data_IF_225528321491
#
_entry.id   IF_225528321491
#
_cell.length_a   1.000
_cell.length_b   1.000
_cell.length_c   1.000
_cell.angle_alpha   90.00
_cell.angle_beta   90.00
_cell.angle_gamma   90.00
#
_symmetry.space_group_name_H-M   'P 1'
#
loop_
_entity.id
_entity.type
_entity.pdbx_description
1 polymer ?
#
# COMPACT_ATOMS: atom_id res chain seq x y z
N UNK A 1 7.80 -0.08 25.74
CA UNK A 1 8.72 1.40 24.92
C UNK A 1 7.58 2.46 25.67
N UNK A 2 8.95 3.53 26.19
CA UNK A 2 8.44 4.86 26.17
C UNK A 2 7.88 5.54 25.17
N UNK A 3 6.74 5.82 24.79
CA UNK A 3 5.85 6.48 23.91
C UNK A 3 6.65 7.96 24.00
N UNK A 4 7.76 8.70 22.82
CA UNK A 4 8.03 9.66 23.41
C UNK A 4 6.95 10.76 23.24
N UNK A 5 6.70 11.87 23.93
CA UNK A 5 5.66 12.76 24.30
C UNK A 5 5.81 13.75 22.59
N UNK A 6 5.83 13.37 21.24
CA UNK A 6 5.89 13.83 20.50
C UNK A 6 5.52 12.66 19.34
N UNK A 7 4.91 11.42 19.78
CA UNK A 7 4.45 10.74 18.99
C UNK A 7 2.92 10.51 19.02
N UNK A 8 2.24 10.63 17.81
CA UNK A 8 1.14 10.34 18.04
C UNK A 8 0.65 8.90 16.99
N UNK A 9 0.35 7.99 17.66
CA UNK A 9 -0.18 7.03 16.58
C UNK A 9 -1.49 7.15 15.36
N UNK A 10 -1.26 6.64 13.95
CA UNK A 10 -2.20 7.41 13.50
C UNK A 10 -3.11 5.99 13.25
N UNK A 11 -4.30 6.19 13.31
CA UNK A 11 -5.89 4.85 12.12
C UNK A 11 -5.06 4.02 11.07
N UNK A 12 -4.44 2.73 11.75
CA UNK A 12 -4.59 2.10 10.45
C UNK A 12 -5.54 1.51 9.82
N UNK A 13 -5.53 0.63 9.08
CA UNK A 13 -6.54 -0.51 8.90
C UNK A 13 -5.37 -1.61 9.16
N UNK A 14 -5.90 -3.24 8.93
CA UNK A 14 -5.04 -4.36 9.00
C UNK A 14 -3.79 -4.48 8.20
N UNK A 15 -2.83 -3.48 8.71
CA UNK A 15 -1.69 -3.40 8.02
C UNK A 15 -0.37 -3.82 9.02
N UNK A 16 0.45 -4.68 8.38
CA UNK A 16 1.33 -5.49 9.11
C UNK A 16 2.37 -4.86 9.64
N UNK A 17 1.82 -3.39 9.59
CA UNK A 17 3.05 -1.72 10.08
C UNK A 17 2.38 -0.88 11.23
N UNK A 18 2.58 -0.55 11.88
CA UNK A 18 2.23 0.38 12.67
C UNK A 18 2.72 2.44 12.36
N UNK A 19 1.85 3.03 12.61
CA UNK A 19 2.09 4.26 12.02
C UNK A 19 2.15 5.45 13.00
N UNK A 20 2.85 6.23 13.22
CA UNK A 20 3.12 7.43 14.12
C UNK A 20 3.49 8.56 13.82
N UNK A 21 2.75 9.88 13.66
CA UNK A 21 3.26 10.97 13.33
C UNK A 21 3.97 11.72 14.35
N UNK A 22 5.38 11.49 13.81
CA UNK A 22 6.58 12.13 14.72
C UNK A 22 6.25 14.02 14.95
N UNK A 23 5.55 14.99 15.40
CA UNK A 23 5.86 16.10 15.72
C UNK A 23 6.61 16.52 16.29
N UNK A 24 7.81 17.74 14.86
CA UNK A 24 8.57 18.86 15.42
C UNK A 24 8.10 20.01 15.78
N UNK A 25 9.29 20.86 16.03
CA UNK A 25 8.81 22.89 16.14
C UNK A 25 8.51 23.00 15.01
N UNK A 26 8.68 22.87 13.62
CA UNK A 26 8.31 23.23 12.18
C UNK A 26 8.05 22.51 11.35
N UNK A 27 8.29 21.03 11.81
CA UNK A 27 8.07 19.97 10.73
C UNK A 27 6.97 18.83 11.46
N UNK A 28 6.94 18.03 10.45
CA UNK A 28 6.35 16.47 11.32
C UNK A 28 7.17 15.38 10.15
N UNK A 29 7.19 14.18 10.56
CA UNK A 29 7.45 12.60 9.90
C UNK A 29 6.61 11.85 10.29
N UNK A 30 6.64 10.62 9.86
CA UNK A 30 6.25 9.16 9.60
C UNK A 30 6.70 8.54 10.10
N UNK A 31 6.77 7.78 11.46
CA UNK A 31 7.38 6.60 11.96
C UNK A 31 6.75 5.39 11.81
N UNK A 32 7.57 4.28 11.09
CA UNK A 32 6.68 3.42 10.37
C UNK A 32 7.31 2.16 11.20
N UNK A 33 6.66 1.73 12.49
CA UNK A 33 7.74 -0.05 12.57
C UNK A 33 6.66 -1.08 12.33
N UNK A 34 7.74 -1.87 12.53
CA UNK A 34 7.46 -3.40 11.90
C UNK A 34 6.92 -4.55 12.35
N UNK A 35 5.70 -4.79 12.70
CA UNK A 35 5.41 -5.45 13.48
C UNK A 35 5.88 -7.07 13.92
N UNK A 36 6.39 -7.52 15.09
CA UNK A 36 7.29 -8.52 15.72
C UNK A 36 8.23 -9.02 14.43
N UNK A 37 7.78 -9.84 13.78
CA UNK A 37 8.67 -10.82 13.13
C UNK A 37 8.66 -9.98 11.31
N UNK A 38 8.30 -9.10 11.25
CA UNK A 38 8.19 -8.70 9.90
C UNK A 38 8.83 -7.36 9.25
N UNK A 39 10.26 -7.36 9.98
CA UNK A 39 10.85 -6.43 9.59
C UNK A 39 11.51 -6.29 7.73
N UNK A 40 11.00 -7.38 7.14
CA UNK A 40 11.71 -7.09 5.87
C UNK A 40 10.34 -6.44 4.94
N UNK A 41 9.58 -6.23 5.40
CA UNK A 41 8.36 -4.97 5.24
C UNK A 41 9.00 -3.44 5.37
N UNK A 42 9.63 -3.53 6.11
CA UNK A 42 10.12 -1.99 5.97
C UNK A 42 11.29 -1.82 4.70
N UNK A 43 11.77 -2.95 4.28
CA UNK A 43 13.06 -3.04 3.13
C UNK A 43 11.95 -2.76 1.61
N UNK A 44 10.58 -3.79 1.58
CA UNK A 44 9.84 -3.60 0.77
C UNK A 44 9.40 -1.96 0.08
N UNK A 45 9.05 -1.71 1.49
CA UNK A 45 8.19 -0.26 0.83
C UNK A 45 9.20 0.72 0.92
N UNK A 46 10.85 1.30 1.45
CA UNK A 46 11.59 1.62 0.99
C UNK A 46 12.00 0.98 -0.92
N UNK A 47 12.22 -0.02 -0.59
CA UNK A 47 12.68 -0.38 -2.11
C UNK A 47 11.12 0.17 -3.06
N UNK A 48 10.32 0.26 -2.95
CA UNK A 48 8.52 0.27 -3.82
C UNK A 48 8.67 1.86 -3.90
N UNK A 49 8.85 2.40 -2.76
CA UNK A 49 8.97 4.22 -2.70
C UNK A 49 10.22 4.54 -3.26
N UNK A 50 11.39 4.36 -3.24
CA UNK A 50 12.54 4.30 -4.44
C UNK A 50 12.07 4.36 -5.34
N UNK A 51 11.73 3.05 -6.08
CA UNK A 51 11.02 3.03 -7.80
C UNK A 51 9.76 3.91 -8.27
N UNK A 52 9.13 4.33 -7.06
CA UNK A 52 8.08 5.58 -7.58
C UNK A 52 8.94 6.59 -7.80
N UNK A 53 9.57 7.14 -6.30
CA UNK A 53 10.19 8.32 -6.81
C UNK A 53 11.15 8.96 -7.97
N UNK A 54 11.93 7.56 -8.53
CA UNK A 54 12.38 7.17 -9.51
C UNK A 54 11.97 7.85 -10.69
N UNK A 55 10.54 7.29 -11.13
CA UNK A 55 9.43 7.39 -11.87
C UNK A 55 8.92 8.37 -11.63
N UNK A 56 9.27 9.69 -11.22
CA UNK A 56 8.29 10.77 -10.67
C UNK A 56 6.87 10.73 -10.28
N UNK A 57 6.59 9.69 -9.58
CA UNK A 57 5.51 9.58 -8.64
C UNK A 57 5.77 10.01 -7.31
N UNK A 58 5.54 10.91 -6.54
CA UNK A 58 5.41 11.54 -5.49
C UNK A 58 4.94 10.21 -4.10
N UNK A 59 6.01 9.77 -3.52
CA UNK A 59 5.98 9.03 -2.53
C UNK A 59 6.44 9.25 -1.53
N UNK A 60 6.59 8.62 0.07
CA UNK A 60 8.02 9.17 1.17
C UNK A 60 8.71 8.97 0.85
N UNK A 61 10.01 9.69 1.37
CA UNK A 61 11.57 9.43 1.17
C UNK A 61 12.12 8.65 2.65
N UNK A 62 12.60 8.50 2.38
CA UNK A 62 13.33 7.78 3.93
C UNK A 62 13.64 8.85 4.20
N UNK A 63 13.70 9.34 5.74
CA UNK A 63 14.67 10.64 5.87
C UNK A 63 16.12 9.80 7.39
N UNK A 64 15.39 8.27 7.64
CA UNK A 64 16.40 7.64 8.45
C UNK A 64 15.66 6.04 9.08
N UNK A 65 16.70 5.21 9.23
CA UNK A 65 16.44 4.10 9.51
C UNK A 65 16.64 3.76 11.22
N UNK A 66 16.25 2.85 11.46
CA UNK A 66 16.83 1.81 12.86
C UNK A 66 16.03 0.79 12.71
N UNK A 67 16.43 -0.05 11.77
CA UNK A 67 16.06 -2.32 11.55
C UNK A 67 16.48 -2.98 12.63
N UNK A 68 17.15 -2.70 13.52
CA UNK A 68 17.91 -3.63 14.19
C UNK A 68 15.90 -2.94 15.55
N UNK A 69 15.80 -1.77 15.31
CA UNK A 69 14.53 -1.41 16.27
C UNK A 69 13.41 -1.63 15.71
N UNK A 70 13.41 -2.07 14.44
CA UNK A 70 12.31 -1.99 13.72
C UNK A 70 11.23 -1.25 13.04
N UNK A 71 11.94 -0.10 12.87
CA UNK A 71 11.31 1.38 12.15
C UNK A 71 12.19 1.93 11.22
N UNK A 72 11.26 2.98 10.13
CA UNK A 72 11.82 3.41 9.55
C UNK A 72 11.51 5.03 9.86
N UNK A 73 11.86 6.77 9.99
CA UNK A 73 11.12 7.71 9.60
C UNK A 73 10.97 8.02 7.98
N UNK A 74 10.16 8.43 7.81
CA UNK A 74 9.77 8.73 5.96
C UNK A 74 8.96 10.38 6.62
N UNK A 75 9.01 10.68 5.46
CA UNK A 75 8.50 12.13 5.14
C UNK A 75 6.98 12.14 5.58
N UNK A 76 5.86 13.41 6.09
CA UNK A 76 4.76 13.00 6.25
C UNK A 76 3.75 14.18 5.40
N UNK A 77 3.34 13.12 4.46
CA UNK A 77 2.12 13.92 3.31
C UNK A 77 0.99 14.75 4.23
N UNK A 78 1.10 15.43 5.61
CA UNK A 78 0.02 15.44 6.16
C UNK A 78 -0.93 14.94 6.63
N UNK A 79 -2.54 15.91 6.50
CA UNK A 79 -3.69 14.58 7.07
C UNK A 79 -4.69 14.90 5.95
N UNK A 80 -4.57 15.41 4.66
CA UNK A 80 -5.11 15.48 3.70
C UNK A 80 -5.38 14.22 2.63
N UNK A 81 -6.19 13.08 3.21
CA UNK A 81 -5.96 11.68 2.19
C UNK A 81 -7.15 12.55 0.97
N UNK A 82 -6.62 11.68 -0.23
CA UNK A 82 -7.76 12.49 -1.05
C UNK A 82 -8.98 11.69 -0.80
N UNK A 83 -9.39 10.54 -0.72
CA UNK A 83 -11.03 10.57 0.07
C UNK A 83 -11.88 11.49 0.52
N UNK A 84 -10.95 12.01 1.90
CA UNK A 84 -11.27 13.08 2.64
C UNK A 84 -11.61 14.44 1.64
N UNK A 85 -10.30 14.95 0.41
CA UNK A 85 -10.57 15.88 0.00
C UNK A 85 -11.39 15.98 -1.03
N UNK A 86 -12.29 14.56 -1.56
CA UNK A 86 -13.33 14.18 -2.85
C UNK A 86 -14.64 14.82 -1.87
N UNK A 87 -14.64 14.27 -0.50
CA UNK A 87 -15.81 14.91 0.06
C UNK A 87 -16.34 16.54 0.40
N UNK A 88 -15.01 17.34 -0.22
CA UNK A 88 -15.53 19.02 -0.23
C UNK A 88 -16.57 19.25 -1.12
N UNK A 89 -17.43 19.51 -1.36
CA UNK A 89 -18.38 20.61 -2.20
C UNK A 89 -17.56 21.20 -3.22
N UNK A 90 -16.44 21.94 -2.98
CA UNK A 90 -15.64 23.07 -3.17
C UNK A 90 -15.05 21.91 -4.43
N UNK A 91 -14.81 20.86 -4.54
CA UNK A 91 -13.59 20.03 -5.08
C UNK A 91 -14.05 19.39 -6.41
N UNK A 92 -13.50 20.02 -7.71
CA UNK A 92 -13.87 19.85 -8.84
C UNK A 92 -13.80 18.24 -9.42
N UNK A 93 -14.26 16.93 -8.90
CA UNK A 93 -14.29 15.92 -9.02
C UNK A 93 -13.39 14.82 -10.62
N UNK A 94 -13.90 15.87 -11.28
CA UNK A 94 -13.73 15.48 -12.79
C UNK A 94 -12.25 16.05 -12.79
N UNK A 95 -11.40 16.88 -12.59
CA UNK A 95 -10.11 17.09 -12.79
C UNK A 95 -9.54 16.25 -11.79
N UNK A 96 -9.64 16.28 -10.42
CA UNK A 96 -9.22 14.85 -9.83
C UNK A 96 -8.79 13.18 -10.40
N UNK A 97 -10.09 13.21 -10.94
CA UNK A 97 -10.41 12.01 -11.79
C UNK A 97 -9.35 11.78 -12.43
N UNK A 98 -8.85 12.91 -13.18
CA UNK A 98 -7.98 13.01 -14.27
C UNK A 98 -6.78 12.53 -13.88
N UNK A 99 -6.14 13.32 -12.90
CA UNK A 99 -5.42 13.34 -12.29
C UNK A 99 -4.78 11.66 -11.37
N UNK A 100 -6.21 11.28 -11.48
CA UNK A 100 -5.85 9.74 -10.49
C UNK A 100 -5.57 8.66 -11.54
N UNK A 101 -6.45 8.70 -13.14
CA UNK A 101 -6.09 8.22 -13.81
C UNK A 101 -4.45 7.86 -14.40
N UNK A 102 -4.58 9.17 -14.78
CA UNK A 102 -2.61 9.61 -15.17
C UNK A 102 -1.52 8.86 -14.10
N UNK A 103 -1.75 9.09 -12.95
CA UNK A 103 -1.21 8.62 -11.99
C UNK A 103 -1.31 6.63 -11.94
N UNK A 104 -2.24 6.47 -12.35
CA UNK A 104 -2.37 5.13 -12.46
C UNK A 104 -1.97 4.80 -13.58
N UNK A 105 -1.56 5.36 -14.88
CA UNK A 105 -0.97 4.79 -15.93
C UNK A 105 0.62 5.13 -15.87
N UNK A 106 0.78 6.16 -15.17
CA UNK A 106 2.43 5.93 -14.85
C UNK A 106 3.17 4.82 -14.20
N UNK A 107 2.28 4.37 -12.95
CA UNK A 107 2.61 3.37 -12.48
C UNK A 107 2.35 2.11 -13.30
N UNK A 108 1.70 1.90 -14.18
CA UNK A 108 1.84 0.89 -15.12
C UNK A 108 2.44 0.48 -16.30
N UNK A 109 2.91 2.15 -16.43
CA UNK A 109 4.93 2.00 -17.24
C UNK A 109 5.48 2.17 -16.58
N UNK A 110 5.64 1.30 -15.15
CA UNK A 110 7.21 1.40 -14.50
C UNK A 110 7.22 0.04 -14.91
N UNK A 111 8.71 -0.58 -15.75
CA UNK A 111 9.29 -1.65 -15.96
C UNK A 111 10.55 -2.04 -14.91
N UNK A 112 10.97 -1.21 -14.11
CA UNK A 112 11.92 -1.38 -13.10
C UNK A 112 11.30 -1.83 -11.87
N UNK A 113 11.84 -3.34 -11.70
CA UNK A 113 11.89 -4.39 -10.96
C UNK A 113 12.81 -4.36 -9.84
N UNK A 114 13.98 -4.14 -10.12
CA UNK A 114 15.04 -4.77 -8.99
C UNK A 114 15.88 -2.97 -8.60
N UNK A 115 16.06 -2.93 -7.11
CA UNK A 115 16.15 -2.15 -6.60
C UNK A 115 16.82 -2.28 -5.22
N UNK A 116 17.69 -1.44 -4.79
CA UNK A 116 18.50 -1.48 -3.81
C UNK A 116 17.75 -0.70 -2.55
N UNK A 117 17.29 -1.54 -1.26
CA UNK A 117 16.82 -0.96 -0.14
C UNK A 117 17.81 -0.34 0.80
N UNK A 118 17.62 0.40 1.86
CA UNK A 118 18.27 1.11 2.80
C UNK A 118 19.17 -0.28 3.18
N UNK A 119 19.21 -0.78 3.31
CA UNK A 119 20.39 -2.04 3.41
C UNK A 119 21.76 -2.16 1.86
N UNK A 120 21.32 -1.54 1.07
CA UNK A 120 22.32 -2.34 -0.01
C UNK A 120 21.98 -3.35 -0.63
N UNK A 121 21.05 -3.85 -0.11
CA UNK A 121 20.52 -5.22 -1.10
C UNK A 121 19.47 -5.31 -1.61
N UNK A 122 19.38 -5.75 -2.84
CA UNK A 122 18.27 -5.69 -3.84
C UNK A 122 16.96 -6.27 -3.61
N UNK A 123 16.28 -5.68 -3.45
CA UNK A 123 14.52 -6.45 -3.84
C UNK A 123 14.23 -6.57 -5.19
N UNK A 124 13.66 -7.53 -5.53
CA UNK A 124 12.93 -7.91 -6.34
C UNK A 124 11.40 -7.71 -6.37
N UNK A 125 10.50 -6.65 -7.11
CA UNK A 125 9.56 -6.45 -6.90
C UNK A 125 8.93 -7.90 -7.85
N UNK A 126 7.43 -8.72 -6.80
CA UNK A 126 7.57 -9.71 -7.52
C UNK A 126 6.49 -9.85 -8.62
N UNK A 127 6.06 -10.54 -9.31
CA UNK A 127 4.83 -10.15 -10.56
C UNK A 127 3.81 -10.43 -10.18
N UNK A 128 2.69 -9.61 -10.30
CA UNK A 128 1.45 -9.97 -10.25
C UNK A 128 0.85 -10.94 -11.03
N UNK A 129 0.61 -12.20 -10.38
CA UNK A 129 0.49 -13.40 -11.29
C UNK A 129 -0.85 -14.12 -11.10
N UNK A 130 -1.47 -14.69 -11.65
CA UNK A 130 -2.60 -15.19 -11.71
C UNK A 130 -2.95 -15.66 -10.27
N UNK A 131 -1.86 -16.53 -9.92
CA UNK A 131 -1.61 -17.61 -8.73
C UNK A 131 -1.88 -16.24 -7.34
N UNK A 132 -0.82 -15.25 -7.21
CA UNK A 132 -1.31 -14.50 -6.30
C UNK A 132 -3.05 -13.48 -6.47
N UNK A 133 -3.27 -13.84 -7.58
CA UNK A 133 -5.22 -13.06 -7.67
C UNK A 133 -5.71 -14.05 -7.41
N UNK A 134 -5.64 -15.51 -7.41
CA UNK A 134 -6.11 -16.71 -6.39
C UNK A 134 -6.46 -16.25 -5.02
N UNK A 135 -4.95 -16.25 -4.83
CA UNK A 135 -4.73 -16.33 -3.04
C UNK A 135 -5.53 -15.46 -2.65
N UNK A 136 -5.28 -13.56 -3.01
CA UNK A 136 -6.31 -12.80 -3.04
C UNK A 136 -7.49 -12.92 -3.04
N UNK A 137 -8.36 -13.53 -4.19
CA UNK A 137 -9.83 -14.27 -3.78
C UNK A 137 -10.09 -15.02 -2.91
N UNK A 138 -9.70 -15.68 -2.55
CA UNK A 138 -9.30 -16.96 -1.01
C UNK A 138 -9.41 -16.00 0.13
N UNK A 139 -9.20 -14.98 0.39
CA UNK A 139 -9.39 -14.05 1.34
C UNK A 139 -10.96 -13.84 1.87
N UNK A 140 -11.90 -13.59 0.66
CA UNK A 140 -13.28 -13.65 0.87
C UNK A 140 -14.06 -14.55 1.69
N UNK A 141 -13.64 -15.80 1.22
CA UNK A 141 -14.05 -16.98 2.25
C UNK A 141 -13.30 -17.04 3.07
N UNK A 142 -12.23 -17.06 3.49
CA UNK A 142 -11.28 -17.24 4.80
C UNK A 142 -12.07 -16.56 6.29
N UNK A 143 -12.05 -15.04 4.96
CA UNK A 143 -12.59 -14.19 6.63
C UNK A 143 -13.74 -13.59 6.58
N UNK A 144 -14.81 -13.30 5.29
CA UNK A 144 -16.30 -13.16 5.31
C UNK A 144 -16.88 -14.15 5.61
N UNK A 145 -16.91 -15.35 4.68
CA UNK A 145 -17.57 -16.41 4.57
C UNK A 145 -17.56 -17.62 6.20
N UNK A 146 -16.37 -17.26 6.42
CA UNK A 146 -16.13 -18.16 7.89
C UNK A 146 -16.85 -17.27 9.00
N UNK A 147 -17.25 -16.39 8.63
CA UNK A 147 -17.83 -15.36 10.13
C UNK A 147 -19.71 -15.65 9.92
N UNK A 148 -19.85 -16.22 8.09
CA UNK A 148 -21.00 -15.88 8.16
C UNK A 148 -22.28 -17.47 8.06
N UNK A 149 -21.58 -18.51 7.68
CA UNK A 149 -21.58 -19.57 7.77
C UNK A 149 -21.73 -20.87 9.11
N UNK A 150 -22.10 -21.90 8.96
CA UNK A 150 -22.13 -23.27 9.00
C UNK A 150 -20.50 -23.91 8.78
N UNK A 151 -19.63 -24.67 9.48
CA UNK A 151 -18.56 -25.23 9.14
C UNK A 151 -18.78 -26.34 7.55
N UNK A 152 -19.99 -26.80 7.80
CA UNK A 152 -20.36 -27.46 6.45
C UNK A 152 -20.60 -26.83 5.32
N UNK A 153 -21.84 -26.03 5.52
CA UNK A 153 -21.74 -24.57 4.33
C UNK A 153 -20.50 -23.68 3.98
N UNK A 154 -19.53 -24.00 5.04
CA UNK A 154 -18.28 -23.36 4.33
C UNK A 154 -17.22 -24.05 3.24
N UNK A 155 -17.47 -25.30 3.59
CA UNK A 155 -16.51 -26.30 2.54
C UNK A 155 -17.58 -25.98 1.37
N UNK A 156 -18.80 -26.03 1.47
CA UNK A 156 -19.05 -26.64 0.12
C UNK A 156 -19.06 -24.87 -0.73
N UNK A 157 -19.42 -23.42 -0.09
CA UNK A 157 -18.99 -22.46 -0.56
C UNK A 157 -17.61 -22.27 -1.02
N UNK A 158 -17.02 -22.75 0.05
CA UNK A 158 -15.12 -22.69 -0.36
C UNK A 158 -15.10 -23.27 -2.05
N UNK A 159 -15.25 -24.64 -2.31
CA UNK A 159 -14.76 -25.49 -3.38
C UNK A 159 -15.69 -25.06 -4.57
N UNK A 160 -16.84 -24.66 -4.69
CA UNK A 160 -17.36 -23.75 -5.57
C UNK A 160 -16.86 -22.46 -6.06
N UNK A 161 -16.84 -21.27 -4.67
CA UNK A 161 -16.02 -20.27 -5.01
C UNK A 161 -14.49 -20.43 -6.33
N UNK A 162 -14.11 -21.57 -5.31
CA UNK A 162 -12.71 -21.38 -6.19
C UNK A 162 -12.83 -21.59 -7.44
N UNK A 163 -13.52 -22.95 -7.50
CA UNK A 163 -13.44 -23.20 -9.65
C UNK A 163 -14.20 -21.91 -9.92
N UNK A 164 -15.37 -21.40 -9.71
CA UNK A 164 -15.76 -20.01 -10.45
C UNK A 164 -14.73 -19.07 -10.60
N UNK A 165 -14.23 -19.05 -9.24
CA UNK A 165 -12.65 -17.68 -9.59
C UNK A 165 -11.86 -18.29 -10.24
N UNK A 166 -11.10 -19.88 -10.54
CA UNK A 166 -10.45 -20.25 -11.16
C UNK A 166 -10.91 -19.92 -13.04
N UNK A 167 -11.98 -20.13 -12.86
CA UNK A 167 -12.34 -19.63 -14.37
C UNK A 167 -12.67 -18.71 -15.22
N UNK A 168 -12.70 -17.66 -14.02
CA UNK A 168 -12.53 -16.23 -14.49
C UNK A 168 -11.29 -15.77 -14.79
N UNK A 169 -10.56 -16.01 -13.62
CA UNK A 169 -8.83 -16.02 -13.68
C UNK A 169 -8.06 -16.76 -14.94
N UNK A 170 -8.94 -17.96 -15.79
CA UNK A 170 -8.32 -18.54 -16.96
C UNK A 170 -8.44 -16.75 -17.90
N UNK A 171 -9.73 -17.01 -18.35
CA UNK A 171 -9.95 -15.53 -18.82
C UNK A 171 -9.35 -14.32 -18.90
N UNK A 172 -8.74 -14.06 -17.75
CA UNK A 172 -7.97 -13.05 -17.64
C UNK A 172 -6.59 -12.58 -18.90
N UNK A 173 -6.30 -11.69 -19.53
CA UNK A 173 -5.14 -11.46 -20.26
C UNK A 173 -4.53 -10.70 -19.22
N UNK A 174 -3.74 -11.15 -18.40
CA UNK A 174 -3.12 -10.20 -17.32
C UNK A 174 -1.30 -9.94 -18.02
N UNK A 175 -1.05 -8.74 -17.79
CA UNK A 175 0.07 -8.18 -17.94
C UNK A 175 0.92 -8.27 -17.32
N UNK A 176 1.30 -9.23 -16.86
CA UNK A 176 2.79 -9.43 -15.51
C UNK A 176 3.76 -8.51 -15.30
N UNK A 177 4.06 -7.88 -16.19
CA UNK A 177 5.18 -7.04 -16.47
C UNK A 177 5.01 -5.79 -15.42
N UNK A 178 3.88 -5.42 -14.88
CA UNK A 178 3.45 -4.48 -14.56
C UNK A 178 3.44 -3.99 -12.92
N UNK A 179 3.48 -2.75 -12.58
CA UNK A 179 3.81 -2.45 -11.18
C UNK A 179 2.64 -2.60 -10.58
N UNK A 180 1.98 -3.20 -10.15
CA UNK A 180 0.55 -3.24 -9.36
C UNK A 180 0.46 -2.97 -7.87
N UNK A 181 -0.01 -1.81 -7.16
CA UNK A 181 0.00 -1.46 -6.07
C UNK A 181 -0.91 -2.11 -5.43
N UNK A 182 -1.51 -3.03 -5.50
CA UNK A 182 -2.28 -4.14 -5.11
C UNK A 182 -3.71 -3.18 -4.17
N UNK A 183 -3.24 -2.02 -3.64
CA UNK A 183 -4.26 -1.36 -2.59
C UNK A 183 -4.77 0.22 -2.95
N UNK A 184 -4.62 -0.08 -4.17
CA UNK A 184 -4.80 1.86 -4.78
C UNK A 184 -6.01 1.83 -4.75
N UNK A 185 -6.53 2.90 -3.86
CA UNK A 185 -7.51 3.03 -3.43
C UNK A 185 -7.57 4.96 -3.10
N UNK A 186 -8.95 5.99 -2.91
CA UNK A 186 -8.33 6.77 -2.68
C UNK A 186 -8.04 7.36 -0.98
N UNK A 187 -8.22 6.57 -0.23
CA UNK A 187 -7.76 6.53 0.98
C UNK A 187 -6.17 5.96 1.04
N UNK A 188 -4.93 5.74 0.15
CA UNK A 188 -3.96 5.60 0.17
C UNK A 188 -3.07 6.45 -0.74
N UNK A 189 -3.88 7.32 -1.30
CA UNK A 189 -3.70 8.59 -2.00
C UNK A 189 -3.87 9.97 -1.22
N UNK A 190 -2.51 11.02 -0.71
CA UNK A 190 -2.98 11.86 -0.31
C UNK A 190 -2.47 13.43 -1.29
N UNK A 191 -3.35 13.99 -1.03
CA UNK A 191 -3.52 15.53 -1.30
C UNK A 191 -1.75 16.63 -0.84
N UNK A 192 -1.22 16.69 -1.79
CA UNK A 192 0.14 17.14 -1.59
C UNK A 192 0.44 18.28 -2.01
N UNK A 193 0.27 19.34 -1.74
CA UNK A 193 0.08 20.99 -2.62
C UNK A 193 -0.79 20.54 -3.76
N UNK A 194 -0.69 20.33 -4.69
CA UNK A 194 -0.96 20.51 -5.93
C UNK A 194 -1.43 18.93 -7.11
N UNK A 195 -0.56 18.10 -5.99
CA UNK A 195 -0.05 16.77 -6.62
C UNK A 195 -0.50 15.82 -5.70
N UNK A 196 -0.71 14.55 -6.19
CA UNK A 196 -1.20 13.33 -5.37
C UNK A 196 0.17 12.59 -4.78
N UNK A 197 0.26 11.95 -3.90
CA UNK A 197 1.20 11.30 -3.61
C UNK A 197 0.46 9.63 -3.27
N UNK A 198 1.37 8.75 -3.46
CA UNK A 198 1.27 7.44 -2.92
C UNK A 198 1.77 6.80 -1.76
N UNK A 199 0.96 6.60 -0.84
CA UNK A 199 1.36 5.73 0.52
C UNK A 199 0.75 3.78 0.94
N UNK A 200 1.11 3.82 1.84
CA UNK A 200 0.99 2.29 2.39
C UNK A 200 1.69 1.45 0.88
N UNK A 201 2.50 1.49 0.40
CA UNK A 201 3.09 0.75 -0.49
C UNK A 201 4.04 -0.34 -0.37
#
# INVERSE_FOLDING_TARGET
MKIHKNLKKLKGDASPRIFFRKKKKNSSSIIIYAHKNKRTNLLIYDSINKILLKNDILAPKLLSQNYSKKYIEVDDFGKSTLFGFLKKKSTNKSTTFKKIIKLLIKLQLIRQRNIKNFQNKYYKIPLYTKKILLEEAKLFSEWYVKKKLSKTKQLIFKKKFINIIKNLIKKLRLKNNILVHRDFHVSNLMMVKKEIGVIDT
#
